data_IF_601585565891
#
_entry.id   IF_601585565891
#
_cell.length_a   1.000
_cell.length_b   1.000
_cell.length_c   1.000
_cell.angle_alpha   90.00
_cell.angle_beta   90.00
_cell.angle_gamma   90.00
#
_symmetry.space_group_name_H-M   'P 1'
#
loop_
_entity.id
_entity.type
_entity.pdbx_description
1 polymer ?
#
# COMPACT_ATOMS: atom_id res chain seq x y z
N UNK A 1 60.02 35.21 8.64
CA UNK A 1 59.46 33.97 8.68
C UNK A 1 57.86 34.41 7.91
N UNK A 2 57.95 33.81 6.80
CA UNK A 2 56.87 33.49 5.91
C UNK A 2 56.13 32.92 6.17
N UNK A 3 54.50 33.27 6.75
CA UNK A 3 53.52 32.49 6.99
C UNK A 3 53.02 32.34 5.70
N UNK A 4 52.57 31.02 5.57
CA UNK A 4 52.37 29.71 4.78
C UNK A 4 50.58 29.87 4.93
N UNK A 5 50.16 30.94 4.19
CA UNK A 5 48.94 30.82 4.02
C UNK A 5 48.04 29.22 3.39
N UNK A 6 47.75 28.28 4.35
CA UNK A 6 47.14 27.69 4.01
C UNK A 6 45.54 27.92 3.39
N UNK A 7 45.43 27.54 1.76
CA UNK A 7 44.85 28.01 0.97
C UNK A 7 43.78 26.45 1.27
N UNK A 8 42.67 26.63 2.31
CA UNK A 8 41.23 25.83 2.38
C UNK A 8 40.95 25.44 0.82
N UNK A 9 40.93 23.96 0.14
CA UNK A 9 40.51 23.92 -0.99
C UNK A 9 39.32 23.76 -0.70
N UNK A 10 38.33 24.30 -1.41
CA UNK A 10 36.89 24.39 -1.38
C UNK A 10 36.08 22.61 -1.28
N UNK A 11 36.34 22.13 -0.81
CA UNK A 11 35.51 20.58 -0.60
C UNK A 11 34.36 20.15 -1.27
N UNK A 12 33.84 21.74 -0.85
CA UNK A 12 31.75 21.60 -1.05
C UNK A 12 31.64 20.63 -2.36
N UNK A 13 32.48 20.53 -3.66
CA UNK A 13 32.19 19.77 -4.71
C UNK A 13 32.05 18.23 -4.50
N UNK A 14 33.12 17.72 -3.47
CA UNK A 14 33.58 16.47 -3.21
C UNK A 14 32.19 15.66 -2.35
N UNK A 15 32.17 16.73 -1.60
CA UNK A 15 30.77 16.19 -0.81
C UNK A 15 29.04 16.17 -1.19
N UNK A 16 29.08 16.85 -2.46
CA UNK A 16 27.95 16.50 -3.24
C UNK A 16 28.17 15.19 -4.15
N UNK A 17 29.49 15.02 -4.72
CA UNK A 17 29.31 13.81 -5.13
C UNK A 17 29.39 12.51 -4.56
N UNK A 18 30.08 12.24 -3.49
CA UNK A 18 29.77 11.27 -2.03
C UNK A 18 28.33 10.90 -2.01
N UNK A 19 27.36 12.01 -1.61
CA UNK A 19 26.13 12.00 -1.66
C UNK A 19 24.87 11.67 -3.03
N UNK A 20 25.46 11.82 -4.02
CA UNK A 20 24.77 11.49 -4.48
C UNK A 20 25.30 9.98 -5.21
N UNK A 21 26.39 9.66 -4.91
CA UNK A 21 26.75 8.02 -4.99
C UNK A 21 26.22 7.59 -4.52
N UNK A 22 26.06 7.87 -2.73
CA UNK A 22 25.00 6.80 -1.97
C UNK A 22 23.73 6.65 -2.17
N UNK A 23 22.90 7.76 -3.07
CA UNK A 23 21.45 7.50 -3.29
C UNK A 23 21.71 6.64 -4.34
N UNK A 24 22.74 6.82 -5.43
CA UNK A 24 22.43 5.67 -6.36
C UNK A 24 23.05 3.62 -5.74
N UNK A 25 23.03 3.75 -4.87
CA UNK A 25 23.46 2.80 -3.95
C UNK A 25 22.12 2.26 -3.31
N UNK A 26 21.99 3.73 -3.08
CA UNK A 26 20.49 2.62 -2.02
C UNK A 26 19.29 2.65 -2.95
N UNK A 27 18.91 3.62 -4.04
CA UNK A 27 18.06 3.26 -5.26
C UNK A 27 18.12 2.30 -5.86
N UNK A 28 19.74 1.72 -6.11
CA UNK A 28 19.98 0.18 -6.76
C UNK A 28 19.69 -0.67 -5.91
N UNK A 29 19.84 -0.63 -4.61
CA UNK A 29 19.64 -1.73 -3.43
C UNK A 29 18.16 -2.12 -3.63
N UNK A 30 17.33 -0.47 -3.58
CA UNK A 30 15.70 -0.99 -3.60
C UNK A 30 15.09 -1.50 -4.82
N UNK A 31 15.71 -1.53 -6.15
CA UNK A 31 15.30 -2.03 -7.11
C UNK A 31 15.74 -3.57 -7.03
N UNK A 32 16.61 -3.55 -6.66
CA UNK A 32 17.21 -4.95 -6.57
C UNK A 32 16.32 -6.28 -5.78
N UNK A 33 15.80 -5.61 -4.71
CA UNK A 33 15.25 -5.61 -3.31
C UNK A 33 13.73 -6.51 -3.91
N UNK A 34 13.28 -5.32 -4.81
CA UNK A 34 11.98 -5.17 -5.34
C UNK A 34 11.66 -6.13 -6.68
N UNK A 35 12.73 -6.10 -7.19
CA UNK A 35 12.50 -7.32 -8.17
C UNK A 35 12.76 -8.84 -7.68
N UNK A 36 13.77 -9.21 -6.48
CA UNK A 36 13.41 -10.08 -6.23
C UNK A 36 12.03 -10.54 -5.05
N UNK A 37 11.72 -9.57 -4.85
CA UNK A 37 10.24 -9.84 -3.86
C UNK A 37 9.20 -10.16 -5.10
N UNK A 38 9.18 -9.15 -6.10
CA UNK A 38 8.40 -9.83 -7.29
C UNK A 38 8.15 -11.19 -8.11
N UNK A 39 9.72 -11.97 -7.74
CA UNK A 39 10.07 -13.04 -8.39
C UNK A 39 9.73 -13.88 -7.66
N UNK A 40 9.38 -13.89 -6.35
CA UNK A 40 9.17 -14.59 -5.27
C UNK A 40 7.94 -14.87 -5.20
N UNK A 41 7.09 -16.46 -5.98
CA UNK A 41 6.29 -16.61 -5.60
C UNK A 41 5.03 -16.43 -4.46
N UNK A 42 6.20 -17.31 -3.33
CA UNK A 42 6.06 -16.65 -1.68
C UNK A 42 5.37 -15.50 -1.29
N UNK A 43 5.59 -14.55 -2.00
CA UNK A 43 5.43 -13.49 -1.76
C UNK A 43 4.27 -12.69 -2.49
N UNK A 44 3.93 -12.81 -3.43
CA UNK A 44 3.29 -12.84 -4.37
C UNK A 44 1.78 -13.78 -3.77
N UNK A 45 1.85 -15.03 -3.45
CA UNK A 45 0.94 -15.72 -3.24
C UNK A 45 0.20 -15.29 -1.60
N UNK A 46 1.51 -15.14 -0.82
CA UNK A 46 1.23 -15.00 0.55
C UNK A 46 1.00 -13.39 1.17
N UNK A 47 1.45 -12.77 0.27
CA UNK A 47 1.02 -11.10 0.32
C UNK A 47 0.33 -10.51 -0.70
N UNK A 48 0.34 -10.75 -2.08
CA UNK A 48 -0.21 -9.90 -2.75
C UNK A 48 -1.85 -10.40 -3.12
N UNK A 49 -1.78 -11.80 -3.09
CA UNK A 49 -2.95 -12.41 -3.21
C UNK A 49 -3.64 -12.06 -2.55
N UNK A 50 -3.57 -12.61 -1.42
CA UNK A 50 -4.87 -12.01 -0.60
C UNK A 50 -5.36 -10.70 0.05
N UNK A 51 -4.13 -9.36 -0.32
CA UNK A 51 -4.64 -8.23 -0.61
C UNK A 51 -5.40 -7.79 -1.22
N UNK A 52 -4.94 -8.35 -2.90
CA UNK A 52 -6.01 -7.80 -3.71
C UNK A 52 -7.70 -8.44 -3.86
N UNK A 53 -7.28 -10.18 -3.21
CA UNK A 53 -8.45 -10.96 -2.79
C UNK A 53 -9.59 -9.82 -1.75
N UNK A 54 -9.04 -9.15 -1.06
CA UNK A 54 -9.62 -8.77 -0.01
C UNK A 54 -10.04 -7.20 -0.33
N UNK A 55 -9.50 -6.33 -1.40
CA UNK A 55 -9.79 -5.24 -1.53
C UNK A 55 -10.83 -5.46 -2.75
N UNK A 56 -10.89 -6.10 -3.65
CA UNK A 56 -11.65 -6.87 -4.67
C UNK A 56 -13.27 -6.90 -3.86
N UNK A 57 -12.82 -8.15 -2.83
CA UNK A 57 -14.35 -8.34 -2.24
C UNK A 57 -15.27 -7.04 -1.20
N UNK A 58 -14.15 -6.16 -0.57
CA UNK A 58 -14.29 -4.95 -0.08
C UNK A 58 -14.96 -3.63 -1.32
N UNK A 59 -14.51 -3.55 -2.12
CA UNK A 59 -15.02 -3.00 -3.70
C UNK A 59 -16.41 -3.33 -3.91
N UNK A 60 -16.73 -4.80 -3.62
CA UNK A 60 -18.30 -5.48 -4.11
C UNK A 60 -18.99 -4.97 -3.23
N UNK A 61 -18.37 -5.50 -2.13
CA UNK A 61 -19.52 -5.33 -0.56
C UNK A 61 -20.02 -4.77 0.17
N UNK A 62 -18.56 -2.90 -0.38
CA UNK A 62 -18.37 -1.95 0.92
C UNK A 62 -17.59 -2.74 2.26
N UNK A 63 -17.73 -3.79 2.70
CA UNK A 63 -17.34 -4.21 3.75
C UNK A 63 -16.74 -5.50 3.93
N UNK A 64 -15.96 -5.90 4.73
CA UNK A 64 -14.43 -7.26 4.71
C UNK A 64 -15.89 -8.13 5.38
N UNK A 65 -16.99 -7.61 6.43
CA UNK A 65 -18.02 -8.59 7.50
C UNK A 65 -19.31 -8.91 6.30
N UNK A 66 -19.13 -8.70 5.33
CA UNK A 66 -20.49 -8.36 4.08
C UNK A 66 -20.35 -9.83 3.37
N UNK A 67 -20.97 -10.90 3.29
CA UNK A 67 -21.17 -12.21 3.16
C UNK A 67 -21.83 -12.08 1.51
N UNK A 68 -20.91 -11.78 0.32
CA UNK A 68 -21.95 -12.14 -0.91
C UNK A 68 -22.46 -13.40 -0.94
N UNK A 69 -23.39 -13.29 -2.29
CA UNK A 69 -24.14 -14.76 -2.65
C UNK A 69 -23.24 -15.50 -3.60
N UNK A 70 -21.71 -15.01 -3.55
CA UNK A 70 -20.66 -15.81 -4.06
C UNK A 70 -20.37 -17.08 -2.58
N UNK A 71 -20.84 -16.38 -1.69
CA UNK A 71 -19.92 -17.12 -0.51
C UNK A 71 -21.15 -17.96 0.12
N UNK A 72 -22.41 -17.76 -0.72
CA UNK A 72 -23.84 -18.43 -0.10
C UNK A 72 -24.93 -17.54 0.19
N UNK A 73 -25.91 -17.14 1.47
CA UNK A 73 -27.08 -16.81 1.93
C UNK A 73 -26.05 -15.36 2.17
N UNK A 74 -26.55 -14.20 1.40
CA UNK A 74 -25.81 -12.62 1.46
C UNK A 74 -26.31 -12.81 3.34
N UNK A 75 -25.01 -12.02 4.14
CA UNK A 75 -25.26 -11.31 5.15
C UNK A 75 -24.52 -10.27 5.66
N UNK A 76 -25.13 -9.60 6.33
CA UNK A 76 -25.07 -8.26 6.42
C UNK A 76 -24.66 -7.27 5.69
N UNK A 77 -25.67 -7.54 4.20
CA UNK A 77 -25.69 -6.38 2.87
C UNK A 77 -26.97 -6.14 3.57
N UNK A 78 -27.15 -4.21 2.96
CA UNK A 78 -28.41 -3.66 3.29
C UNK A 78 -29.60 -4.78 2.89
N UNK A 79 -30.36 -4.51 3.56
CA UNK A 79 -31.63 -5.43 3.05
C UNK A 79 -32.49 -4.61 2.67
N UNK A 80 -33.42 -4.57 1.70
CA UNK A 80 -34.35 -3.37 1.57
C UNK A 80 -35.66 -4.30 2.15
N UNK A 81 -36.05 -3.93 3.67
CA UNK A 81 -37.11 -4.21 4.23
C UNK A 81 -38.00 -3.37 3.41
N UNK A 82 -38.82 -4.03 2.37
CA UNK A 82 -39.85 -3.25 1.77
C UNK A 82 -41.28 -2.33 2.86
N UNK A 83 -41.17 -1.43 3.31
CA UNK A 83 -42.34 -0.75 4.29
C UNK A 83 -43.26 -0.86 3.13
N UNK A 84 -44.57 -1.80 3.34
CA UNK A 84 -45.72 -1.38 2.35
C UNK A 84 -46.15 0.30 2.68
N UNK A 85 -45.40 0.70 1.76
CA UNK A 85 -45.99 2.00 1.15
C UNK A 85 -45.31 3.38 1.61
N UNK A 86 -43.82 3.40 2.10
CA UNK A 86 -43.77 4.92 2.85
C UNK A 86 -41.98 5.45 2.63
N UNK A 87 -41.59 5.66 2.00
CA UNK A 87 -39.78 6.08 2.00
C UNK A 87 -38.55 5.17 2.86
N UNK A 88 -38.11 4.51 1.58
CA UNK A 88 -36.98 3.47 2.05
C UNK A 88 -35.92 4.35 2.85
N UNK A 89 -36.09 3.77 4.04
CA UNK A 89 -34.70 3.68 4.69
C UNK A 89 -33.69 3.22 4.75
N UNK A 90 -32.41 3.20 4.47
CA UNK A 90 -31.58 2.18 4.81
C UNK A 90 -31.14 2.14 6.14
N UNK A 91 -30.92 1.42 6.81
CA UNK A 91 -31.16 0.85 7.89
C UNK A 91 -30.03 -0.46 7.87
N UNK A 92 -28.61 0.38 8.38
CA UNK A 92 -27.95 -1.02 8.78
C UNK A 92 -27.51 -1.80 9.64
N UNK A 93 -28.06 -2.53 10.05
CA UNK A 93 -28.30 -3.29 11.09
C UNK A 93 -27.27 -3.22 12.32
N UNK A 94 -28.08 -3.04 13.56
CA UNK A 94 -27.62 -2.63 14.10
C UNK A 94 -26.23 -3.13 15.45
N UNK A 95 -26.05 -4.53 14.66
CA UNK A 95 -25.54 -5.12 15.60
C UNK A 95 -23.74 -5.37 14.79
N UNK A 96 -23.37 -4.49 14.07
CA UNK A 96 -22.04 -4.32 13.08
C UNK A 96 -21.03 -4.16 13.94
#
# INVERSE_FOLDING_TARGET
MARRRTRKRSESGQSMVEYLLVLFIIVGAVIVVSRLLKSSRFFYENVTKPIVAYLRYNYKYGSPRVQGWDEGTPKGHIQVTEPAGTNFRIVLPKDI
#
